data_IF_254375674181
#
_entry.id   IF_254375674181
#
_cell.length_a   1.000
_cell.length_b   1.000
_cell.length_c   1.000
_cell.angle_alpha   90.00
_cell.angle_beta   90.00
_cell.angle_gamma   90.00
#
_symmetry.space_group_name_H-M   'P 1'
#
loop_
_entity.id
_entity.type
_entity.pdbx_description
1 polymer ?
#
# COMPACT_ATOMS: atom_id res chain seq x y z
N UNK A 1 37.31 -61.80 10.45
CA UNK A 1 35.66 -61.31 9.49
C UNK A 1 35.19 -60.14 10.45
N UNK A 2 35.02 -58.99 9.30
CA UNK A 2 34.23 -57.89 9.65
C UNK A 2 32.75 -57.79 10.10
N UNK A 3 32.46 -57.30 11.14
CA UNK A 3 31.37 -56.33 10.63
C UNK A 3 31.49 -54.98 12.17
N UNK A 4 31.40 -54.05 12.14
CA UNK A 4 31.01 -53.03 12.86
C UNK A 4 29.58 -52.73 12.92
N UNK A 5 29.08 -51.96 14.21
CA UNK A 5 27.89 -50.88 14.20
C UNK A 5 28.11 -50.39 15.43
N UNK A 6 28.11 -49.14 15.57
CA UNK A 6 27.81 -47.84 16.47
C UNK A 6 26.96 -47.71 17.64
N UNK A 7 26.79 -47.24 18.91
CA UNK A 7 25.78 -47.19 19.51
C UNK A 7 25.74 -46.24 20.48
N UNK A 8 25.73 -44.67 20.40
CA UNK A 8 25.07 -43.80 20.86
C UNK A 8 25.68 -43.81 22.47
N UNK A 9 25.59 -43.23 23.34
CA UNK A 9 25.79 -42.84 25.08
C UNK A 9 24.88 -41.20 24.85
N UNK A 10 24.35 -41.20 25.30
CA UNK A 10 23.61 -40.02 26.13
C UNK A 10 23.68 -40.19 27.49
N UNK A 11 24.24 -38.87 28.07
CA UNK A 11 24.48 -38.54 29.18
C UNK A 11 23.83 -36.89 29.63
N UNK A 12 22.75 -36.92 30.34
CA UNK A 12 22.21 -35.56 31.00
C UNK A 12 22.89 -34.95 32.00
N UNK A 13 23.33 -33.86 32.32
CA UNK A 13 23.52 -33.17 33.87
C UNK A 13 22.42 -32.08 33.69
N UNK A 14 21.98 -32.04 35.22
CA UNK A 14 21.11 -30.79 35.46
C UNK A 14 21.86 -30.67 36.77
N UNK A 15 21.58 -29.12 36.90
CA UNK A 15 21.78 -27.98 38.05
C UNK A 15 22.52 -26.79 37.86
N UNK A 16 21.83 -25.83 38.28
CA UNK A 16 20.69 -25.33 39.37
C UNK A 16 20.54 -23.76 39.75
N UNK A 17 18.82 -23.89 40.01
CA UNK A 17 18.37 -22.81 40.57
C UNK A 17 18.83 -21.86 41.06
N UNK A 18 18.02 -20.58 40.26
CA UNK A 18 17.33 -19.49 40.32
C UNK A 18 18.03 -18.60 41.69
N UNK A 19 18.21 -17.06 41.10
CA UNK A 19 18.03 -16.26 42.23
C UNK A 19 17.02 -15.01 41.13
N UNK A 20 16.37 -14.73 41.31
CA UNK A 20 15.45 -14.01 40.79
C UNK A 20 15.73 -12.30 40.43
N UNK A 21 15.84 -11.99 39.20
CA UNK A 21 15.56 -10.48 38.63
C UNK A 21 15.39 -10.36 37.41
N UNK A 22 14.43 -9.60 36.79
CA UNK A 22 13.62 -9.92 35.69
C UNK A 22 14.52 -8.62 34.42
N UNK A 23 14.84 -9.73 33.28
CA UNK A 23 15.75 -8.74 32.38
C UNK A 23 15.46 -10.62 31.57
N UNK A 24 14.21 -10.61 30.89
CA UNK A 24 14.28 -11.38 29.72
C UNK A 24 15.25 -11.44 28.69
N UNK A 25 15.62 -12.24 28.22
CA UNK A 25 17.11 -13.00 26.77
C UNK A 25 15.97 -12.68 25.70
N UNK A 26 17.07 -12.25 24.58
CA UNK A 26 16.43 -12.34 23.60
C UNK A 26 16.44 -13.32 23.01
N UNK A 27 15.15 -13.48 22.08
CA UNK A 27 14.61 -14.37 21.28
C UNK A 27 15.60 -14.01 20.05
N UNK A 28 16.73 -15.55 19.81
CA UNK A 28 17.36 -15.99 18.69
C UNK A 28 16.66 -15.45 17.00
N UNK A 29 17.14 -14.68 16.45
CA UNK A 29 17.20 -14.32 15.17
C UNK A 29 16.53 -15.66 14.34
N UNK A 30 15.29 -15.66 13.98
CA UNK A 30 14.31 -16.45 12.95
C UNK A 30 15.31 -15.81 11.63
N UNK A 31 16.27 -16.69 10.75
CA UNK A 31 15.89 -16.44 9.62
C UNK A 31 14.52 -16.23 8.17
N UNK A 32 14.78 -14.98 8.04
CA UNK A 32 13.56 -14.85 6.86
C UNK A 32 13.32 -13.03 6.89
N UNK A 33 13.86 -12.00 7.76
CA UNK A 33 13.89 -10.75 7.33
C UNK A 33 14.78 -9.93 6.94
N UNK A 34 15.92 -10.30 6.37
CA UNK A 34 17.24 -9.60 6.05
C UNK A 34 17.14 -9.24 4.64
N UNK A 35 16.14 -9.55 4.00
CA UNK A 35 15.94 -9.27 2.52
C UNK A 35 15.46 -7.78 2.10
N UNK A 36 13.94 -7.37 2.92
CA UNK A 36 13.58 -5.82 2.81
C UNK A 36 14.30 -4.77 3.23
N UNK A 37 15.56 -5.08 4.42
CA UNK A 37 15.84 -3.86 4.80
C UNK A 37 17.33 -3.72 3.80
N UNK A 38 17.87 -4.52 3.21
CA UNK A 38 19.47 -4.54 2.31
C UNK A 38 18.61 -3.87 1.30
N UNK A 39 17.80 -4.33 0.27
CA UNK A 39 17.35 -3.53 -0.55
C UNK A 39 17.43 -2.21 -1.06
N UNK A 40 17.34 -1.45 0.42
CA UNK A 40 16.77 -0.07 0.52
C UNK A 40 17.96 0.81 0.22
N UNK A 41 19.51 0.43 0.29
CA UNK A 41 20.09 2.01 0.06
C UNK A 41 21.58 1.64 -1.13
N UNK A 42 21.32 0.28 -1.68
CA UNK A 42 22.58 0.15 -2.80
C UNK A 42 21.97 -0.10 -4.41
N UNK A 43 21.88 1.50 -4.86
CA UNK A 43 21.80 1.33 -6.18
C UNK A 43 20.70 2.38 -6.62
N UNK A 44 19.39 2.80 -5.45
CA UNK A 44 18.56 3.83 -5.83
C UNK A 44 19.35 4.77 -6.96
N UNK A 45 18.16 4.85 -8.38
CA UNK A 45 18.59 6.10 -9.63
C UNK A 45 17.29 6.85 -8.67
N UNK A 46 17.25 8.52 -7.79
CA UNK A 46 16.47 9.08 -7.47
C UNK A 46 16.64 10.42 -8.42
N UNK A 47 15.91 10.64 -8.93
CA UNK A 47 15.41 11.86 -9.59
C UNK A 47 14.13 12.93 -8.68
N UNK A 48 15.06 13.89 -9.07
CA UNK A 48 13.79 15.19 -8.41
C UNK A 48 12.61 15.23 -9.51
N UNK A 49 11.52 15.00 -8.66
CA UNK A 49 9.85 15.16 -9.40
C UNK A 49 9.06 16.26 -9.13
N UNK A 50 8.18 16.28 -8.78
CA UNK A 50 6.70 17.09 -8.75
C UNK A 50 6.97 17.84 -7.47
N UNK A 51 6.79 19.24 -7.18
CA UNK A 51 6.95 20.21 -6.14
C UNK A 51 7.52 19.50 -5.10
N UNK A 52 8.75 19.43 -5.53
CA UNK A 52 10.28 19.04 -4.71
C UNK A 52 10.09 17.62 -4.23
N UNK A 53 8.86 16.82 -4.40
CA UNK A 53 8.99 15.43 -4.34
C UNK A 53 10.65 14.48 -4.70
N UNK A 54 10.98 13.84 -4.33
CA UNK A 54 11.83 13.20 -4.62
C UNK A 54 11.39 11.57 -5.30
N UNK A 55 11.87 11.41 -6.04
CA UNK A 55 11.00 9.56 -6.73
C UNK A 55 12.44 8.84 -6.90
N UNK A 56 12.51 7.79 -6.17
CA UNK A 56 13.67 6.44 -5.89
C UNK A 56 12.99 5.26 -6.84
N UNK A 57 13.75 5.24 -7.74
CA UNK A 57 13.47 3.45 -8.46
C UNK A 57 13.83 2.56 -7.08
N UNK A 58 13.05 1.71 -7.24
CA UNK A 58 12.74 0.00 -6.47
C UNK A 58 12.79 -1.26 -7.56
N UNK A 59 14.00 -2.28 -6.90
CA UNK A 59 13.62 -3.00 -7.43
C UNK A 59 14.64 -2.84 -9.11
N UNK A 60 14.42 -3.29 -9.74
CA UNK A 60 14.74 -3.01 -11.64
C UNK A 60 13.98 -1.66 -12.14
N UNK A 61 12.55 -1.26 -11.75
CA UNK A 61 12.31 -0.25 -12.03
C UNK A 61 13.55 0.81 -12.68
N UNK A 62 13.25 1.77 -13.54
CA UNK A 62 14.01 2.50 -14.05
C UNK A 62 13.33 3.85 -14.26
N UNK A 63 13.41 5.24 -13.93
CA UNK A 63 12.99 6.42 -13.62
C UNK A 63 13.71 7.34 -14.87
N UNK A 64 12.53 8.05 -16.18
CA UNK A 64 13.14 8.78 -16.48
C UNK A 64 12.32 10.38 -16.57
N UNK A 65 13.37 11.21 -16.29
CA UNK A 65 12.57 12.58 -16.80
C UNK A 65 12.33 12.73 -18.29
N UNK A 66 11.09 13.04 -18.92
CA UNK A 66 10.67 13.53 -20.30
C UNK A 66 10.86 14.82 -20.64
N UNK A 67 10.56 15.30 -19.25
CA UNK A 67 10.41 17.14 -19.16
C UNK A 67 9.41 17.68 -19.27
N UNK A 68 8.03 16.71 -19.46
CA UNK A 68 6.87 17.06 -18.84
C UNK A 68 5.85 15.83 -18.07
N UNK A 69 6.68 14.38 -17.77
CA UNK A 69 6.10 13.23 -16.89
C UNK A 69 7.70 12.75 -16.38
N UNK A 70 7.37 12.14 -15.31
CA UNK A 70 8.37 10.66 -14.87
C UNK A 70 8.13 9.59 -16.23
N UNK A 71 8.74 8.79 -16.41
CA UNK A 71 8.62 7.85 -16.47
C UNK A 71 8.70 6.60 -16.51
N UNK A 72 8.17 5.62 -15.80
CA UNK A 72 8.59 4.14 -15.17
C UNK A 72 8.65 3.00 -15.78
N UNK A 73 9.34 2.35 -15.69
CA UNK A 73 9.77 1.06 -16.95
C UNK A 73 10.57 0.69 -15.61
N UNK A 74 10.44 -1.23 -16.54
CA UNK A 74 11.00 -2.06 -16.09
C UNK A 74 9.83 -2.81 -15.20
N UNK A 75 8.48 -2.72 -15.19
CA UNK A 75 8.21 -2.83 -14.03
C UNK A 75 7.30 -4.49 -14.11
N UNK A 76 7.52 -4.90 -13.63
CA UNK A 76 7.34 -6.77 -13.89
C UNK A 76 7.15 -7.52 -12.64
N UNK A 77 7.33 -6.87 -11.90
CA UNK A 77 7.15 -7.64 -10.32
C UNK A 77 5.85 -6.83 -9.31
N UNK A 78 4.91 -6.89 -9.00
CA UNK A 78 4.25 -6.24 -8.16
C UNK A 78 4.82 -5.81 -6.61
N UNK A 79 5.71 -6.73 -6.69
CA UNK A 79 6.02 -7.21 -5.67
C UNK A 79 7.51 -6.19 -4.64
N UNK A 80 8.52 -5.75 -5.79
CA UNK A 80 9.48 -5.15 -6.16
C UNK A 80 10.01 -3.73 -6.49
N UNK A 81 9.45 -3.95 -7.85
CA UNK A 81 9.74 -3.13 -9.36
C UNK A 81 8.67 -1.92 -9.10
N UNK A 82 9.27 -0.53 -9.39
CA UNK A 82 7.97 0.46 -8.54
C UNK A 82 9.13 1.92 -8.00
N UNK A 83 8.82 2.47 -7.54
CA UNK A 83 9.29 3.83 -7.31
C UNK A 83 9.03 4.11 -5.78
N UNK A 84 9.63 4.91 -4.92
CA UNK A 84 9.18 5.81 -3.82
C UNK A 84 8.93 6.94 -3.76
N UNK A 85 8.19 7.91 -3.21
CA UNK A 85 7.99 9.23 -3.39
C UNK A 85 8.35 9.91 -1.99
N UNK A 86 9.43 10.35 -1.69
CA UNK A 86 10.05 10.95 -0.75
C UNK A 86 9.93 12.24 -0.23
N UNK A 87 8.94 12.76 0.89
CA UNK A 87 8.88 14.37 0.96
C UNK A 87 8.90 14.53 2.61
N UNK A 88 8.92 15.74 2.77
CA UNK A 88 8.89 15.97 4.52
C UNK A 88 7.62 15.48 4.87
N UNK A 89 7.71 15.58 6.11
CA UNK A 89 6.22 14.85 6.71
C UNK A 89 4.99 15.44 6.63
N UNK A 90 4.01 14.83 5.69
CA UNK A 90 2.62 15.28 5.34
C UNK A 90 1.71 14.79 5.20
N UNK A 91 0.18 15.55 5.36
CA UNK A 91 -0.43 14.69 5.64
C UNK A 91 -1.83 14.25 4.61
N UNK A 92 -1.41 14.48 3.49
CA UNK A 92 -2.15 14.54 1.98
C UNK A 92 -0.75 14.69 0.99
N UNK A 93 -1.36 13.62 0.13
CA UNK A 93 -0.36 13.29 -1.16
C UNK A 93 -1.13 12.96 -2.36
N UNK A 94 -1.51 13.43 -3.53
CA UNK A 94 -2.19 13.14 -4.81
C UNK A 94 -1.30 12.79 -5.88
N UNK A 95 -1.22 11.74 -6.33
CA UNK A 95 -0.69 10.88 -7.61
C UNK A 95 -1.35 11.58 -8.60
N UNK A 96 -0.98 12.29 -9.67
CA UNK A 96 -1.75 12.37 -10.96
C UNK A 96 -0.42 11.49 -12.21
N UNK A 97 -1.37 10.22 -12.99
CA UNK A 97 -0.93 8.95 -13.42
C UNK A 97 -1.38 8.62 -14.77
N UNK A 98 -0.54 8.11 -15.41
CA UNK A 98 -0.87 7.25 -16.42
C UNK A 98 -0.24 5.63 -16.32
N UNK A 99 -1.42 4.81 -15.78
CA UNK A 99 -1.08 3.55 -15.92
C UNK A 99 -2.11 2.55 -17.15
N UNK A 100 -1.34 1.63 -17.37
CA UNK A 100 -2.25 0.74 -18.51
C UNK A 100 -1.45 -0.57 -18.37
N UNK A 101 -1.76 -1.35 -18.91
CA UNK A 101 -1.90 -2.84 -19.06
C UNK A 101 -1.44 -3.65 -18.17
N UNK A 102 -2.58 -3.12 -17.32
CA UNK A 102 -2.91 -4.21 -15.99
C UNK A 102 -4.49 -4.81 -16.46
N UNK A 103 -4.22 -6.08 -16.51
CA UNK A 103 -5.37 -6.87 -16.77
C UNK A 103 -5.39 -8.51 -17.17
N UNK A 104 -3.97 -8.58 -16.88
CA UNK A 104 -3.97 -10.48 -16.70
C UNK A 104 -3.21 -10.31 -15.13
N UNK A 105 -3.18 -11.89 -14.89
CA UNK A 105 -2.35 -12.60 -13.62
C UNK A 105 -1.28 -12.32 -13.20
N UNK A 106 -0.91 -11.91 -12.35
CA UNK A 106 0.27 -11.13 -11.60
C UNK A 106 0.95 -9.78 -12.01
N UNK A 107 -0.08 -9.63 -12.46
CA UNK A 107 -0.18 -7.79 -12.42
C UNK A 107 -1.06 -6.80 -11.53
N UNK A 108 -0.90 -5.76 -11.79
CA UNK A 108 -1.31 -4.76 -10.82
C UNK A 108 -0.46 -3.91 -9.96
N UNK A 109 -0.96 -3.28 -9.04
CA UNK A 109 -0.03 -2.22 -8.35
C UNK A 109 -0.37 -2.14 -7.05
N UNK A 110 0.44 -1.93 -6.15
CA UNK A 110 0.77 -1.88 -4.82
C UNK A 110 0.93 -0.57 -4.40
N UNK A 111 0.38 0.57 -3.31
CA UNK A 111 0.58 1.56 -2.82
C UNK A 111 0.95 1.35 -1.39
N UNK A 112 1.73 1.85 -0.72
CA UNK A 112 2.15 2.02 1.11
C UNK A 112 2.60 2.69 1.65
N UNK A 113 1.45 3.73 1.87
CA UNK A 113 2.11 4.75 2.48
C UNK A 113 3.06 4.57 3.97
N UNK A 114 4.12 5.44 4.33
CA UNK A 114 5.19 5.46 5.31
C UNK A 114 5.21 6.30 6.12
N UNK A 115 5.78 6.16 7.59
CA UNK A 115 6.32 6.94 8.07
C UNK A 115 7.73 6.44 8.72
N UNK A 116 8.66 7.13 7.94
CA UNK A 116 9.67 6.87 8.00
C UNK A 116 10.45 5.13 7.66
N UNK A 117 10.67 3.86 8.36
CA UNK A 117 10.76 3.03 8.15
C UNK A 117 9.60 1.79 8.22
N UNK A 118 8.25 2.67 9.17
CA UNK A 118 7.11 2.21 9.18
C UNK A 118 6.21 2.39 7.96
N UNK A 119 5.27 1.02 7.70
CA UNK A 119 4.34 1.31 6.93
C UNK A 119 3.22 1.45 8.04
N UNK A 120 2.26 2.81 7.51
CA UNK A 120 1.11 3.02 8.12
C UNK A 120 -0.28 2.74 7.65
N UNK A 121 0.01 2.25 6.02
CA UNK A 121 -1.42 1.72 5.32
C UNK A 121 -0.96 1.09 3.94
N UNK A 122 -1.68 0.12 3.52
CA UNK A 122 -1.06 -0.04 2.19
C UNK A 122 -2.31 -0.38 1.37
N UNK A 123 -2.47 -0.71 0.40
CA UNK A 123 -3.18 -1.15 -0.60
C UNK A 123 -2.84 -1.73 -1.79
N UNK A 124 -3.56 -2.66 -2.18
CA UNK A 124 -3.05 -3.55 -3.83
C UNK A 124 -4.18 -3.93 -4.35
N UNK A 125 -4.00 -3.29 -5.68
CA UNK A 125 -5.12 -3.23 -6.66
C UNK A 125 -4.40 -4.62 -7.65
N UNK A 126 -5.21 -5.44 -8.16
CA UNK A 126 -4.79 -6.94 -8.97
C UNK A 126 -6.12 -6.95 -9.48
N UNK A 127 -6.20 -7.60 -11.15
CA UNK A 127 -7.15 -8.16 -11.51
C UNK A 127 -7.55 -8.96 -10.97
N UNK A 128 -9.50 -9.33 -10.88
CA UNK A 128 -9.82 -10.10 -11.08
C UNK A 128 -10.18 -11.75 -11.96
N UNK A 129 -11.11 -12.00 -11.70
CA UNK A 129 -11.08 -13.58 -12.58
C UNK A 129 -11.63 -13.11 -13.76
N UNK A 130 -12.59 -12.08 -13.66
CA UNK A 130 -13.37 -11.88 -15.48
C UNK A 130 -12.59 -10.75 -15.54
N UNK A 131 -12.39 -10.11 -17.52
CA UNK A 131 -11.72 -9.16 -18.23
C UNK A 131 -12.55 -7.93 -17.27
N UNK A 132 -11.80 -6.64 -17.33
CA UNK A 132 -12.25 -5.33 -16.68
C UNK A 132 -12.38 -5.35 -15.03
N UNK A 133 -12.10 -6.38 -14.00
CA UNK A 133 -12.49 -6.67 -12.62
C UNK A 133 -11.28 -6.53 -12.50
N UNK A 134 -11.36 -5.68 -10.80
CA UNK A 134 -10.34 -5.81 -10.07
C UNK A 134 -10.74 -6.07 -8.87
N UNK A 135 -9.58 -6.40 -7.75
CA UNK A 135 -9.66 -6.58 -6.21
C UNK A 135 -9.08 -5.41 -5.77
N UNK A 136 -9.46 -4.93 -4.60
CA UNK A 136 -8.84 -3.90 -4.20
C UNK A 136 -8.55 -4.30 -3.09
N UNK A 137 -7.08 -4.42 -2.10
CA UNK A 137 -7.04 -5.01 -1.16
C UNK A 137 -6.71 -4.13 -0.23
N UNK A 138 -6.88 -3.23 1.20
CA UNK A 138 -6.67 -2.50 2.03
C UNK A 138 -5.69 -2.97 3.06
N UNK A 139 -4.89 -2.78 3.52
CA UNK A 139 -4.49 -3.02 5.04
C UNK A 139 -4.05 -1.47 5.73
N UNK A 140 -4.58 -1.79 7.23
CA UNK A 140 -4.52 -0.40 7.67
C UNK A 140 -3.89 -1.25 9.39
N UNK A 141 -2.63 -0.51 9.44
CA UNK A 141 -1.77 -0.61 10.90
C UNK A 141 -2.44 -0.12 12.39
N UNK A 142 -3.68 0.67 11.95
CA UNK A 142 -3.90 1.63 13.15
C UNK A 142 -4.39 0.68 14.64
N UNK A 143 -4.67 -0.59 14.03
CA UNK A 143 -5.24 -2.16 15.31
C UNK A 143 -4.12 -2.55 14.95
N UNK A 144 -3.63 -3.79 16.17
CA UNK A 144 -3.26 -4.89 16.18
C UNK A 144 -4.24 -6.25 15.50
N UNK A 145 -3.54 -6.92 14.59
CA UNK A 145 -4.60 -7.26 13.26
C UNK A 145 -5.40 -6.81 12.50
N UNK A 146 -5.02 -5.46 11.98
CA UNK A 146 -5.73 -4.90 11.06
C UNK A 146 -7.02 -4.32 11.39
N UNK A 147 -7.69 -2.94 10.78
CA UNK A 147 -8.92 -2.20 11.12
C UNK A 147 -9.67 -2.50 9.72
N UNK A 148 -10.82 -2.55 10.17
CA UNK A 148 -11.97 -2.68 9.27
C UNK A 148 -11.84 -1.05 8.65
N UNK A 149 -13.08 -1.16 8.15
CA UNK A 149 -12.95 0.08 6.89
C UNK A 149 -14.22 0.30 6.17
N UNK A 150 -14.77 1.36 5.50
CA UNK A 150 -15.28 1.86 4.69
C UNK A 150 -15.39 2.30 3.11
N UNK A 151 -15.89 1.90 2.03
CA UNK A 151 -15.82 1.92 1.20
C UNK A 151 -17.16 2.67 0.19
N UNK A 152 -16.60 3.99 0.20
CA UNK A 152 -17.43 5.32 -0.63
C UNK A 152 -17.13 5.33 -2.24
N UNK A 153 -18.44 5.10 -2.85
CA UNK A 153 -18.17 4.97 -4.41
C UNK A 153 -19.04 6.76 -4.78
N UNK A 154 -18.26 7.42 -5.11
CA UNK A 154 -19.29 8.44 -5.34
C UNK A 154 -19.11 9.02 -7.27
N UNK A 155 -20.45 10.08 -7.45
CA UNK A 155 -20.32 10.84 -8.57
C UNK A 155 -20.24 12.25 -8.95
N UNK A 156 -18.84 12.58 -9.30
CA UNK A 156 -18.98 14.10 -9.05
C UNK A 156 -18.91 14.35 -7.53
N UNK A 157 -20.01 15.03 -6.78
CA UNK A 157 -20.23 15.35 -5.24
C UNK A 157 -21.15 14.52 -4.69
N UNK A 158 -21.52 13.31 -5.27
CA UNK A 158 -22.80 12.64 -4.72
C UNK A 158 -22.11 11.34 -4.53
N UNK A 159 -22.48 11.00 -3.36
CA UNK A 159 -22.67 9.30 -2.79
C UNK A 159 -23.73 8.59 -3.22
N UNK A 160 -22.89 7.56 -3.82
CA UNK A 160 -23.91 7.06 -4.93
C UNK A 160 -24.05 5.62 -3.95
N UNK A 161 -22.63 4.79 -2.70
CA UNK A 161 -23.02 3.85 -2.08
C UNK A 161 -21.63 4.32 -1.32
N UNK A 162 -21.89 3.50 0.19
CA UNK A 162 -21.27 3.74 1.11
C UNK A 162 -21.26 1.98 2.12
N UNK A 163 -20.14 1.22 1.81
CA UNK A 163 -20.48 0.04 2.76
C UNK A 163 -19.14 -0.24 3.86
N UNK A 164 -19.60 -0.98 4.47
CA UNK A 164 -18.47 -1.50 5.80
C UNK A 164 -17.87 -2.70 5.41
N UNK A 165 -16.71 -3.40 5.17
CA UNK A 165 -16.35 -4.60 5.48
C UNK A 165 -15.51 -4.90 6.73
N UNK A 166 -15.11 -5.97 7.24
CA UNK A 166 -14.47 -6.45 8.28
C UNK A 166 -12.60 -6.31 7.64
N UNK A 167 -11.98 -6.05 8.26
CA UNK A 167 -10.56 -6.42 8.37
C UNK A 167 -10.53 -7.66 7.42
N UNK A 168 -9.19 -7.65 6.53
CA UNK A 168 -8.79 -8.31 5.69
C UNK A 168 -9.77 -8.64 4.00
N UNK A 169 -10.86 -8.37 3.81
CA UNK A 169 -11.68 -8.20 2.55
C UNK A 169 -11.48 -8.11 1.78
N UNK A 170 -11.50 -7.98 0.62
CA UNK A 170 -11.50 -7.44 -0.81
C UNK A 170 -12.29 -7.10 -1.05
N UNK A 171 -12.13 -5.30 -1.81
CA UNK A 171 -13.23 -5.02 -2.85
C UNK A 171 -13.27 -4.74 -3.92
N UNK A 172 -14.28 -5.80 -4.62
CA UNK A 172 -14.44 -5.93 -6.36
C UNK A 172 -14.63 -5.16 -6.60
N UNK A 173 -14.25 -4.54 -7.60
CA UNK A 173 -15.06 -3.29 -8.94
C UNK A 173 -14.53 -3.69 -10.18
N UNK A 174 -15.34 -3.21 -10.84
CA UNK A 174 -14.89 -3.52 -12.61
C UNK A 174 -14.60 -1.53 -12.67
N UNK A 175 -12.80 -1.92 -12.85
CA UNK A 175 -12.41 -0.58 -13.71
C UNK A 175 -11.94 -0.59 -15.06
N UNK A 176 -12.60 -0.62 -16.15
CA UNK A 176 -11.95 -0.77 -17.42
C UNK A 176 -10.93 0.08 -17.85
N UNK A 177 -10.57 1.40 -16.97
CA UNK A 177 -9.43 2.47 -17.37
C UNK A 177 -8.15 1.78 -17.24
N UNK A 178 -7.86 0.83 -16.27
CA UNK A 178 -6.89 0.87 -15.69
C UNK A 178 -5.96 -0.17 -16.49
N UNK A 179 -6.97 -1.16 -17.73
CA UNK A 179 -6.50 -1.99 -18.63
C UNK A 179 -5.89 -1.13 -20.01
N UNK A 180 -6.65 0.03 -20.24
CA UNK A 180 -6.46 0.70 -21.66
C UNK A 180 -5.47 1.73 -21.43
N UNK A 181 -4.73 2.37 -20.20
CA UNK A 181 -4.15 3.41 -20.04
C UNK A 181 -4.04 4.50 -20.70
N UNK A 182 -5.12 4.64 -21.40
CA UNK A 182 -5.30 6.09 -22.10
C UNK A 182 -5.86 7.23 -21.48
N UNK A 183 -6.02 6.87 -20.29
CA UNK A 183 -6.76 8.24 -19.44
C UNK A 183 -6.06 8.11 -18.04
N UNK A 184 -5.47 9.45 -17.21
CA UNK A 184 -5.18 9.82 -16.58
C UNK A 184 -5.96 9.15 -15.07
N UNK A 185 -5.44 8.94 -14.68
CA UNK A 185 -5.78 8.34 -12.77
C UNK A 185 -5.20 9.69 -11.99
N UNK A 186 -5.87 9.30 -10.85
CA UNK A 186 -5.37 10.28 -9.36
C UNK A 186 -5.74 9.10 -8.11
N UNK A 187 -4.29 8.87 -7.79
CA UNK A 187 -4.37 8.20 -6.48
C UNK A 187 -4.08 9.19 -5.47
N UNK A 188 -4.62 8.96 -4.03
CA UNK A 188 -4.19 9.66 -3.24
C UNK A 188 -4.59 9.02 -1.96
N UNK A 189 -3.64 9.27 -1.01
CA UNK A 189 -3.63 8.83 0.49
C UNK A 189 -3.91 10.09 1.25
N UNK A 190 -4.33 10.76 2.41
CA UNK A 190 -4.18 11.24 3.34
C UNK A 190 -4.50 10.46 4.84
N UNK A 191 -4.32 11.17 5.23
CA UNK A 191 -4.55 10.96 7.30
C UNK A 191 -6.00 11.64 7.32
N UNK A 192 -6.48 11.70 7.85
CA UNK A 192 -8.04 12.46 8.09
C UNK A 192 -7.65 13.35 9.04
N UNK A 193 -7.52 14.80 9.53
CA UNK A 193 -7.73 15.67 10.21
C UNK A 193 -8.62 16.25 10.95
N UNK A 194 -9.45 15.47 11.88
CA UNK A 194 -10.87 15.73 12.15
C UNK A 194 -10.68 17.47 12.76
N UNK A 195 -11.75 18.16 11.90
CA UNK A 195 -11.81 19.29 12.23
C UNK A 195 -12.90 20.02 13.07
N UNK A 196 -13.91 19.08 13.53
CA UNK A 196 -15.40 19.28 14.11
C UNK A 196 -15.63 17.96 14.71
N UNK A 197 -15.99 17.84 16.18
CA UNK A 197 -17.05 16.80 16.90
C UNK A 197 -17.66 15.89 15.62
N UNK A 198 -18.48 16.77 15.24
CA UNK A 198 -19.34 15.85 14.33
C UNK A 198 -18.68 14.75 13.09
N UNK A 199 -17.58 15.10 12.89
CA UNK A 199 -17.08 14.71 11.77
C UNK A 199 -17.51 13.02 12.00
N UNK A 200 -17.48 12.23 10.65
CA UNK A 200 -17.61 10.99 10.66
C UNK A 200 -16.20 9.92 10.75
N UNK A 201 -15.53 10.53 9.89
CA UNK A 201 -14.29 10.33 9.99
C UNK A 201 -13.54 10.29 11.21
N UNK A 202 -13.06 9.38 12.06
CA UNK A 202 -12.24 9.83 12.96
C UNK A 202 -10.94 9.93 12.54
N UNK A 203 -10.43 11.16 13.72
CA UNK A 203 -8.98 11.49 13.84
C UNK A 203 -7.90 10.74 13.30
N UNK A 204 -7.10 11.02 12.49
CA UNK A 204 -6.14 9.67 12.35
C UNK A 204 -6.40 8.35 11.18
N UNK A 205 -7.65 8.38 10.87
CA UNK A 205 -7.92 7.63 10.11
C UNK A 205 -6.71 8.05 8.90
N UNK A 206 -6.64 6.38 8.45
CA UNK A 206 -6.15 6.66 6.56
C UNK A 206 -7.00 6.36 5.76
N UNK A 207 -6.98 7.29 4.67
CA UNK A 207 -7.47 7.22 3.56
C UNK A 207 -6.55 6.48 2.35
N UNK A 208 -7.18 5.78 1.24
CA UNK A 208 -7.23 5.68 -0.11
C UNK A 208 -7.73 6.42 -0.91
N UNK A 209 -7.76 6.65 -1.99
CA UNK A 209 -8.44 7.52 -2.88
C UNK A 209 -8.02 7.04 -4.07
N UNK A 210 -8.91 6.65 -4.84
CA UNK A 210 -8.93 6.66 -6.36
C UNK A 210 -9.89 7.25 -7.21
N UNK A 211 -9.40 8.59 -8.57
CA UNK A 211 -10.15 8.99 -9.22
C UNK A 211 -10.13 8.47 -11.04
N UNK A 212 -10.91 8.71 -11.44
CA UNK A 212 -10.84 8.20 -12.89
C UNK A 212 -11.45 8.99 -13.49
N UNK A 213 -11.69 9.13 -14.80
CA UNK A 213 -12.69 9.51 -15.48
C UNK A 213 -14.35 8.90 -15.90
N UNK A 214 -15.48 10.01 -15.84
CA UNK A 214 -16.77 9.05 -16.05
C UNK A 214 -16.73 8.50 -15.30
N UNK A 215 -17.49 6.88 -15.81
CA UNK A 215 -18.13 6.21 -14.50
C UNK A 215 -16.85 4.88 -14.00
N UNK A 216 -15.95 5.43 -13.89
CA UNK A 216 -14.62 4.66 -14.04
C UNK A 216 -14.65 3.39 -12.95
N UNK A 217 -15.62 3.64 -11.61
CA UNK A 217 -15.52 2.28 -11.24
C UNK A 217 -17.03 1.73 -11.07
N UNK A 218 -17.18 0.35 -11.27
CA UNK A 218 -18.78 -0.23 -10.86
C UNK A 218 -18.46 -0.72 -9.77
N UNK A 219 -19.72 -0.86 -9.00
CA UNK A 219 -19.30 -1.66 -7.61
C UNK A 219 -20.66 -2.59 -7.91
N UNK A 220 -21.13 -4.42 -7.39
CA UNK A 220 -21.93 -4.53 -6.99
C UNK A 220 -22.72 -4.28 -5.71
N UNK A 221 -23.30 -3.63 -5.40
CA UNK A 221 -24.40 -3.90 -4.78
C UNK A 221 -25.61 -3.97 -4.25
N UNK A 222 -26.02 -5.46 -3.88
CA UNK A 222 -26.93 -6.33 -3.54
C UNK A 222 -27.51 -7.13 -5.19
N UNK A 223 -26.31 -7.42 -6.07
CA UNK A 223 -26.90 -7.54 -7.25
C UNK A 223 -26.90 -6.84 -8.25
N UNK A 224 -26.91 -5.13 -7.74
CA UNK A 224 -27.47 -4.04 -8.78
C UNK A 224 -25.84 -3.58 -9.28
N UNK A 225 -25.21 -3.31 -10.59
CA UNK A 225 -24.12 -2.29 -10.64
C UNK A 225 -24.29 -1.15 -10.02
N UNK A 226 -23.51 -0.29 -9.65
CA UNK A 226 -23.39 1.50 -8.94
C UNK A 226 -22.45 1.85 -9.49
N UNK A 227 -22.35 2.55 -10.25
CA UNK A 227 -20.76 3.22 -10.87
C UNK A 227 -21.05 4.36 -10.60
N UNK A 228 -19.61 4.89 -10.41
CA UNK A 228 -19.24 6.44 -10.09
C UNK A 228 -17.38 6.67 -10.58
N UNK A 229 -16.81 7.60 -10.13
CA UNK A 229 -15.99 8.64 -10.79
C UNK A 229 -14.82 8.72 -9.61
N UNK A 230 -15.02 8.36 -8.20
CA UNK A 230 -14.45 8.66 -7.20
C UNK A 230 -14.48 7.78 -6.12
N UNK A 231 -13.13 6.81 -5.52
CA UNK A 231 -13.51 5.68 -4.64
C UNK A 231 -12.84 6.10 -3.73
N UNK A 232 -13.25 5.82 -2.28
CA UNK A 232 -12.69 6.21 -1.28
C UNK A 232 -12.91 5.08 -0.25
N UNK A 233 -11.68 4.76 0.30
CA UNK A 233 -11.78 3.73 1.31
C UNK A 233 -11.14 4.17 2.64
N UNK A 234 -11.88 4.01 3.65
CA UNK A 234 -11.47 5.06 5.21
C UNK A 234 -11.45 4.27 6.07
N UNK A 235 -10.11 4.17 6.57
CA UNK A 235 -9.74 3.33 8.12
C UNK A 235 -11.00 3.43 8.94
N UNK A 236 -11.75 2.30 9.75
CA UNK A 236 -12.50 2.50 10.34
C UNK A 236 -11.62 2.86 12.07
N UNK A 237 -11.43 4.10 12.96
CA UNK A 237 -10.89 4.37 13.67
C UNK A 237 -12.16 3.97 15.28
N UNK A 238 -11.22 2.97 16.06
CA UNK A 238 -11.96 2.87 17.36
C UNK A 238 -11.28 3.33 18.15
N UNK A 239 -11.98 3.04 19.58
CA UNK A 239 -11.36 3.66 20.68
C UNK A 239 -9.93 2.72 21.05
N UNK A 240 -8.62 3.58 21.26
CA UNK A 240 -7.25 2.51 21.03
C UNK A 240 -6.57 2.55 20.13
N UNK A 241 -7.27 3.07 18.99
CA UNK A 241 -6.73 2.99 17.62
C UNK A 241 -4.89 4.23 18.00
N UNK A 242 -3.90 3.94 17.41
CA UNK A 242 -3.39 4.95 17.42
C UNK A 242 -3.57 5.87 16.24
N UNK A 243 -3.58 7.40 16.18
CA UNK A 243 -3.97 8.36 15.03
C UNK A 243 -2.80 8.45 14.15
N UNK A 244 -2.77 8.14 13.01
CA UNK A 244 -1.80 8.72 12.04
C UNK A 244 -1.69 10.33 11.70
N UNK A 245 -0.74 10.81 11.94
CA UNK A 245 -0.80 12.75 11.69
C UNK A 245 0.68 13.13 10.96
N UNK A 246 0.65 11.92 10.12
CA UNK A 246 1.63 12.58 9.07
C UNK A 246 2.69 10.90 8.08
N UNK A 247 2.75 11.09 7.09
CA UNK A 247 3.67 10.14 6.66
C UNK A 247 4.93 11.30 5.76
N UNK A 248 5.86 10.18 5.56
CA UNK A 248 7.16 11.46 4.82
C UNK A 248 7.31 10.32 3.40
N UNK A 249 6.88 9.09 3.26
CA UNK A 249 6.88 8.40 1.62
C UNK A 249 5.49 7.88 1.16
N UNK A 250 5.32 7.45 0.29
CA UNK A 250 4.42 6.59 -0.55
C UNK A 250 4.98 5.74 -1.34
N UNK A 251 5.44 4.51 -1.04
CA UNK A 251 6.08 3.49 -2.01
C UNK A 251 5.43 2.68 -3.22
N UNK A 252 5.33 2.84 -4.18
CA UNK A 252 4.30 2.54 -5.62
C UNK A 252 4.97 1.54 -6.42
N UNK A 253 4.46 0.06 -6.09
CA UNK A 253 5.15 -0.75 -6.77
C UNK A 253 4.39 -1.42 -7.96
N UNK A 254 4.58 -2.19 -8.83
CA UNK A 254 3.36 -2.46 -10.14
C UNK A 254 4.48 -3.53 -10.97
N UNK A 255 2.98 -4.07 -11.79
CA UNK A 255 3.37 -5.12 -12.62
C UNK A 255 2.68 -4.86 -13.63
N UNK A 256 2.80 -4.05 -14.91
CA UNK A 256 2.28 -2.98 -16.04
C UNK A 256 3.10 -2.99 -17.04
N UNK A 257 2.69 -2.28 -18.33
CA UNK A 257 3.32 -2.11 -19.59
C UNK A 257 3.62 -0.88 -19.27
N UNK A 258 2.78 0.05 -18.65
CA UNK A 258 3.12 1.71 -19.11
C UNK A 258 2.70 2.07 -17.45
N UNK A 259 3.88 3.43 -17.15
CA UNK A 259 3.64 3.99 -15.95
C UNK A 259 4.19 5.54 -16.23
N UNK A 260 2.96 6.31 -16.25
CA UNK A 260 3.94 7.67 -16.26
C UNK A 260 3.42 8.95 -14.96
N UNK A 261 4.18 8.70 -14.21
CA UNK A 261 4.03 10.20 -13.20
C UNK A 261 3.94 11.49 -14.12
N UNK A 262 2.11 12.23 -14.34
CA UNK A 262 2.17 13.17 -14.87
C UNK A 262 2.20 14.34 -13.42
N UNK A 263 1.88 14.34 -12.33
CA UNK A 263 2.09 15.56 -11.26
C UNK A 263 1.97 14.16 -10.10
N UNK A 264 2.31 15.29 -9.38
CA UNK A 264 2.98 14.95 -7.34
C UNK A 264 2.60 16.30 -6.83
N UNK A 265 1.70 16.11 -5.57
CA UNK A 265 1.59 16.89 -4.92
C UNK A 265 1.57 16.44 -3.11
N UNK A 266 1.87 17.42 -2.26
CA UNK A 266 1.46 16.88 -0.91
C UNK A 266 1.09 18.09 -0.27
N UNK A 267 0.48 17.92 1.01
CA UNK A 267 0.01 18.70 2.19
C UNK A 267 1.15 18.88 3.45
N UNK A 268 1.81 19.28 3.49
CA UNK A 268 2.63 19.21 4.81
C UNK A 268 2.30 19.13 6.21
N UNK A 269 2.64 18.47 6.66
CA UNK A 269 2.12 18.03 8.29
C UNK A 269 2.53 19.37 9.17
N UNK A 270 1.72 20.21 9.97
CA UNK A 270 2.00 20.92 10.78
C UNK A 270 2.62 20.77 12.57
#
# INVERSE_FOLDING_TARGET
MMMKLTGRLLAAALLSVTAAGCQGEEPAAAEGDSLATQEAKAGLTCIQGFEGIKNCATGRAKLTNTGKSIAVSSLTSVKTDGFSSEFPRATDWVLKTELGGVGALGQGFTLAARDGDQVVSAISVQPGKERDQVTMTPSFTGRAGGSPFTVNLWRGNSLMHSHYFEQDYGVGSQWYQIHIGLTRLDFGFKNHSSTSMFDRIGAGACIWSFRGTGDAFTLDVNGKPVSGDFLEIVEEIGDGHYPYTGFSSIDVKAAASTFNILGESTVAAK
#
